data_IF_180981846218
#
_entry.id   IF_180981846218
#
_cell.length_a   1.000
_cell.length_b   1.000
_cell.length_c   1.000
_cell.angle_alpha   90.00
_cell.angle_beta   90.00
_cell.angle_gamma   90.00
#
_symmetry.space_group_name_H-M   'P 1'
#
loop_
_entity.id
_entity.type
_entity.pdbx_description
1 polymer ?
#
# COMPACT_ATOMS: atom_id res chain seq x y z
N UNK A 1 45.11 13.97 4.45
CA UNK A 1 44.17 13.64 5.28
C UNK A 1 42.39 13.86 4.57
N UNK A 2 42.45 14.77 3.70
CA UNK A 2 41.04 15.07 3.31
C UNK A 2 40.46 14.41 2.37
N UNK A 3 41.19 13.42 1.69
CA UNK A 3 40.93 13.03 0.75
C UNK A 3 40.18 11.28 1.11
N UNK A 4 40.93 11.12 2.56
CA UNK A 4 40.04 9.93 3.14
C UNK A 4 38.65 10.23 3.68
N UNK A 5 38.57 11.41 3.79
CA UNK A 5 37.01 11.82 4.70
C UNK A 5 36.35 11.95 3.40
N UNK A 6 36.62 12.67 2.27
CA UNK A 6 35.81 12.71 1.13
C UNK A 6 35.19 10.92 0.46
N UNK A 7 36.03 10.10 0.37
CA UNK A 7 35.73 8.71 0.58
C UNK A 7 34.58 8.04 1.29
N UNK A 8 34.69 8.63 2.60
CA UNK A 8 33.64 8.05 3.45
C UNK A 8 32.55 9.15 3.46
N UNK A 9 32.45 10.09 2.85
CA UNK A 9 31.41 10.87 2.80
C UNK A 9 30.18 10.09 1.74
N UNK A 10 30.89 9.93 0.28
CA UNK A 10 30.17 9.42 -0.61
C UNK A 10 29.85 7.66 0.04
N UNK A 11 30.36 7.07 0.76
CA UNK A 11 30.06 5.88 1.55
C UNK A 11 28.94 5.49 2.10
N UNK A 12 28.48 6.96 3.13
CA UNK A 12 27.73 7.09 4.02
C UNK A 12 26.49 7.80 2.85
N UNK A 13 26.87 8.55 2.12
CA UNK A 13 25.29 9.72 0.92
C UNK A 13 24.90 8.30 0.46
N UNK A 14 25.45 7.18 -0.36
CA UNK A 14 24.95 6.27 -1.01
C UNK A 14 24.59 5.12 -0.44
N UNK A 15 24.78 4.72 1.05
CA UNK A 15 23.92 3.77 2.07
C UNK A 15 22.20 3.92 1.82
N UNK A 16 22.31 5.63 2.00
CA UNK A 16 20.89 5.89 2.59
C UNK A 16 20.13 5.83 0.93
N UNK A 17 20.19 5.46 -0.19
CA UNK A 17 19.89 5.37 -1.11
C UNK A 17 19.04 3.80 -1.30
N UNK A 18 19.24 3.11 -0.31
CA UNK A 18 18.74 1.67 -0.68
C UNK A 18 17.47 1.07 0.14
N UNK A 19 17.05 2.16 0.68
CA UNK A 19 15.38 2.22 1.49
C UNK A 19 14.57 1.71 0.79
N UNK A 20 14.85 2.08 -0.79
CA UNK A 20 13.74 1.52 -1.60
C UNK A 20 13.27 0.12 -2.21
N UNK A 21 14.11 -0.75 -1.76
CA UNK A 21 13.91 -2.06 -2.26
C UNK A 21 13.10 -2.82 -1.51
N UNK A 22 12.09 -2.53 -0.56
CA UNK A 22 11.69 -3.50 -0.11
C UNK A 22 10.51 -3.63 -0.77
N UNK A 23 10.46 -4.75 -1.78
CA UNK A 23 9.19 -5.64 -3.03
C UNK A 23 9.08 -6.54 -1.76
N UNK A 24 8.19 -6.34 -1.06
CA UNK A 24 7.30 -7.51 -0.22
C UNK A 24 6.19 -7.58 -0.68
N UNK A 25 5.84 -8.81 -1.28
CA UNK A 25 4.69 -9.05 -2.54
C UNK A 25 3.44 -8.35 -1.79
N UNK A 26 3.31 -7.63 -3.22
CA UNK A 26 1.75 -6.24 -2.12
C UNK A 26 0.39 -7.52 -2.32
N UNK A 27 0.18 -8.00 -0.77
CA UNK A 27 -0.53 -8.77 -0.29
C UNK A 27 -1.59 -8.55 -1.06
N UNK A 28 -2.54 -9.00 -2.23
CA UNK A 28 -3.97 -9.19 -2.55
C UNK A 28 -4.75 -9.29 -1.59
N UNK A 29 -5.66 -8.57 -1.86
CA UNK A 29 -7.09 -9.04 -0.89
C UNK A 29 -7.59 -10.51 -1.60
N UNK A 30 -7.76 -11.20 -0.61
CA UNK A 30 -8.41 -12.18 -1.02
C UNK A 30 -10.32 -12.31 -0.69
N UNK A 31 -10.69 -12.54 -1.97
CA UNK A 31 -12.46 -12.38 -1.63
C UNK A 31 -12.64 -13.08 -0.84
N UNK A 32 -14.28 -12.83 -0.16
CA UNK A 32 -14.66 -13.74 0.46
C UNK A 32 -15.41 -15.06 -0.41
N UNK A 33 -15.38 -16.18 0.41
CA UNK A 33 -15.94 -17.35 -0.04
C UNK A 33 -17.39 -17.31 -0.29
N UNK A 34 -18.34 -16.55 -0.41
CA UNK A 34 -19.57 -16.44 -0.47
C UNK A 34 -20.36 -16.48 -1.49
N UNK A 35 -21.42 -17.54 -2.16
CA UNK A 35 -21.96 -17.02 -2.92
C UNK A 35 -23.46 -16.81 -3.38
N UNK A 36 -23.53 -15.27 -2.27
CA UNK A 36 -24.57 -15.37 -1.68
C UNK A 36 -24.80 -14.22 -3.22
N UNK A 37 -23.74 -13.78 -3.61
CA UNK A 37 -23.98 -12.76 -5.17
C UNK A 37 -23.11 -12.85 -6.07
N UNK A 38 -23.36 -12.57 -7.41
CA UNK A 38 -22.90 -12.72 -8.02
C UNK A 38 -21.75 -11.13 -8.62
N UNK A 39 -22.00 -10.17 -7.65
CA UNK A 39 -21.70 -8.64 -7.49
C UNK A 39 -20.29 -8.81 -7.58
N UNK A 40 -19.32 -8.40 -7.80
CA UNK A 40 -17.74 -8.43 -7.90
C UNK A 40 -17.43 -7.58 -6.12
N UNK A 41 -16.84 -8.59 -5.47
CA UNK A 41 -16.69 -8.24 -3.83
C UNK A 41 -15.94 -6.81 -4.04
N UNK A 42 -15.06 -6.34 -4.73
CA UNK A 42 -14.07 -5.08 -4.51
C UNK A 42 -14.69 -4.08 -5.27
N UNK A 43 -16.45 -3.84 -5.70
CA UNK A 43 -17.04 -3.25 -6.19
C UNK A 43 -17.62 -2.35 -5.02
N UNK A 44 -17.13 -0.83 -5.15
CA UNK A 44 -18.17 0.15 -3.99
C UNK A 44 -19.52 -0.08 -4.41
N UNK A 45 -20.26 -0.36 -3.60
CA UNK A 45 -21.92 -0.24 -3.39
C UNK A 45 -22.40 1.26 -3.84
N UNK A 46 -23.85 1.24 -3.78
CA UNK A 46 -24.23 2.52 -4.46
C UNK A 46 -24.62 3.51 -2.99
N UNK A 47 -23.51 3.90 -2.60
CA UNK A 47 -23.56 5.04 -1.56
C UNK A 47 -22.41 4.09 -0.41
N UNK A 48 -21.11 3.84 -1.22
CA UNK A 48 -20.04 3.43 -0.07
C UNK A 48 -18.81 4.37 -1.11
N UNK A 49 -18.52 5.14 -0.58
CA UNK A 49 -17.12 6.16 -0.53
C UNK A 49 -18.05 7.35 -1.01
N UNK A 50 -17.43 8.64 -0.27
CA UNK A 50 -17.92 9.65 -0.98
C UNK A 50 -18.28 10.79 0.41
N UNK A 51 -18.03 11.02 1.56
CA UNK A 51 -18.12 11.86 2.53
C UNK A 51 -19.25 11.48 3.86
N UNK A 52 -19.44 12.53 4.26
CA UNK A 52 -20.49 12.64 5.52
C UNK A 52 -20.97 11.55 6.13
N UNK A 53 -22.02 11.07 4.81
CA UNK A 53 -22.82 9.73 4.83
C UNK A 53 -22.61 8.91 3.96
N UNK A 54 -21.28 8.41 3.88
CA UNK A 54 -21.06 6.77 3.33
C UNK A 54 -20.99 5.73 4.02
N UNK A 55 -22.25 5.82 4.67
CA UNK A 55 -22.37 4.99 5.60
C UNK A 55 -24.11 4.54 5.95
N UNK A 56 -24.85 4.87 5.47
CA UNK A 56 -26.19 4.39 5.85
C UNK A 56 -26.07 3.23 4.96
N UNK A 57 -25.64 1.94 4.51
CA UNK A 57 -26.01 1.07 4.09
C UNK A 57 -25.31 -0.39 4.87
N UNK A 58 -26.02 -0.94 5.62
CA UNK A 58 -26.21 -2.20 5.87
C UNK A 58 -25.82 -3.29 5.17
N UNK A 59 -24.93 -4.15 4.89
CA UNK A 59 -24.45 -4.99 4.42
C UNK A 59 -25.01 -6.41 4.99
N UNK A 60 -26.60 -6.62 4.84
CA UNK A 60 -27.02 -7.99 5.10
C UNK A 60 -26.09 -9.15 4.87
#
# INVERSE_FOLDING_TARGET
>A
MMKHFSLLAILVATSLLNSCANKEPERKAVPPTSSASNMPWNRPMPGEGGGQFGGMLQRR
#
